data_IF_185351688250
#
_entry.id   IF_185351688250
#
_cell.length_a   1.000
_cell.length_b   1.000
_cell.length_c   1.000
_cell.angle_alpha   90.00
_cell.angle_beta   90.00
_cell.angle_gamma   90.00
#
_symmetry.space_group_name_H-M   'P 1'
#
loop_
_entity.id
_entity.type
_entity.pdbx_description
1 polymer ?
#
# COMPACT_ATOMS: atom_id res chain seq x y z
N UNK A 1 -0.03 -1.37 -7.22
CA UNK A 1 1.47 -1.38 -7.54
C UNK A 1 2.35 -1.82 -7.41
N UNK A 2 3.03 -1.08 -5.57
CA UNK A 2 3.99 -1.33 -5.03
C UNK A 2 4.67 -2.74 -4.86
N UNK A 3 3.54 -4.03 -4.51
CA UNK A 3 3.72 -5.19 -4.65
C UNK A 3 4.18 -5.75 -5.64
N UNK A 4 3.65 -5.52 -6.84
CA UNK A 4 4.22 -5.83 -8.33
C UNK A 4 5.42 -5.28 -8.59
N UNK A 5 5.64 -4.35 -8.74
CA UNK A 5 7.24 -3.87 -8.40
C UNK A 5 8.35 -4.91 -7.66
N UNK A 6 8.07 -4.86 -6.45
CA UNK A 6 8.58 -6.00 -5.55
C UNK A 6 8.98 -7.57 -5.69
N UNK A 7 7.90 -7.63 -6.58
CA UNK A 7 7.43 -9.15 -7.22
C UNK A 7 8.48 -9.48 -8.29
N UNK A 8 8.32 -8.39 -8.82
CA UNK A 8 9.30 -7.85 -10.24
C UNK A 8 11.03 -7.88 -9.53
N UNK A 9 11.45 -7.11 -9.05
CA UNK A 9 12.58 -6.87 -8.21
C UNK A 9 13.05 -8.19 -7.46
N UNK A 10 12.22 -9.08 -7.14
CA UNK A 10 12.82 -10.63 -6.53
C UNK A 10 13.09 -11.45 -7.59
N UNK A 11 12.46 -11.08 -8.95
CA UNK A 11 12.70 -11.91 -10.38
C UNK A 11 13.61 -11.08 -11.16
N UNK A 12 13.98 -10.28 -10.88
CA UNK A 12 15.60 -9.63 -11.42
C UNK A 12 14.80 -9.04 -12.59
N UNK A 13 13.79 -8.60 -12.38
CA UNK A 13 13.13 -7.39 -13.87
C UNK A 13 12.53 -8.69 -14.79
N UNK A 14 12.30 -10.11 -14.97
CA UNK A 14 12.07 -10.95 -15.72
C UNK A 14 10.57 -10.79 -16.28
N UNK A 15 10.25 -10.91 -17.32
CA UNK A 15 8.63 -9.84 -17.54
C UNK A 15 8.04 -10.99 -18.00
N UNK A 16 8.06 -12.23 -17.99
CA UNK A 16 7.01 -13.37 -17.76
C UNK A 16 6.52 -13.38 -16.51
N UNK A 17 7.46 -12.65 -15.12
CA UNK A 17 6.49 -12.65 -13.55
C UNK A 17 4.95 -11.42 -14.74
N UNK A 18 5.19 -10.60 -15.02
CA UNK A 18 3.86 -9.73 -15.01
C UNK A 18 2.83 -10.62 -16.62
N UNK A 19 3.04 -11.74 -17.19
CA UNK A 19 2.63 -12.53 -18.10
C UNK A 19 1.21 -13.32 -17.76
N UNK A 20 0.07 -12.82 -18.15
CA UNK A 20 -1.38 -13.38 -17.87
C UNK A 20 -1.48 -14.57 -18.17
N UNK A 21 -1.47 -15.69 -16.95
CA UNK A 21 -1.67 -17.47 -17.16
C UNK A 21 -3.10 -17.26 -16.80
N UNK A 22 -3.95 -16.88 -16.44
CA UNK A 22 -5.39 -17.03 -15.88
C UNK A 22 -5.28 -16.72 -14.52
N UNK A 23 -4.23 -16.68 -13.78
CA UNK A 23 -4.04 -16.47 -12.24
C UNK A 23 -4.02 -15.40 -11.73
N UNK A 24 -4.60 -14.35 -10.80
CA UNK A 24 -3.67 -13.35 -10.10
C UNK A 24 -2.55 -14.03 -9.56
N UNK A 25 -1.93 -12.55 -9.61
CA UNK A 25 -0.47 -12.92 -8.23
C UNK A 25 -0.82 -13.12 -7.27
N UNK A 26 -0.11 -14.27 -6.72
CA UNK A 26 -0.84 -15.22 -5.32
C UNK A 26 -0.48 -13.99 -4.42
N UNK A 27 0.89 -13.95 -4.07
CA UNK A 27 2.09 -12.59 -3.38
C UNK A 27 1.81 -11.14 -3.74
N UNK A 28 0.28 -10.67 -4.41
CA UNK A 28 0.01 -9.59 -4.31
C UNK A 28 -1.17 -9.61 -3.75
N UNK A 29 -1.71 -10.56 -3.46
CA UNK A 29 -3.02 -10.52 -2.78
C UNK A 29 -3.29 -11.00 -1.46
N UNK A 30 -1.93 -11.62 -0.98
CA UNK A 30 -1.56 -12.28 0.78
C UNK A 30 -1.39 -11.18 1.33
N UNK A 31 -2.60 -10.85 2.54
CA UNK A 31 -2.66 -9.70 3.12
C UNK A 31 -2.05 -10.80 4.88
N UNK A 32 -1.41 -10.47 5.45
CA UNK A 32 -1.40 -11.05 6.65
C UNK A 32 -2.87 -10.62 7.90
N UNK A 33 -3.56 -9.78 7.73
CA UNK A 33 -4.36 -9.57 8.29
C UNK A 33 -5.71 -9.84 8.48
N UNK A 34 -6.23 -10.32 7.28
CA UNK A 34 -7.34 -11.06 6.46
C UNK A 34 -7.18 -12.21 6.51
N UNK A 35 -7.76 -13.00 8.00
CA UNK A 35 -8.12 -14.33 8.26
C UNK A 35 -9.33 -14.26 8.47
N UNK A 36 -10.01 -15.23 8.04
CA UNK A 36 -11.74 -15.57 7.97
C UNK A 36 -11.88 -16.51 9.54
N UNK A 37 -11.86 -15.79 10.55
CA UNK A 37 -11.97 -16.24 11.61
C UNK A 37 -11.00 -16.95 12.09
N UNK A 38 -11.19 -17.32 14.02
CA UNK A 38 -10.16 -18.11 14.69
C UNK A 38 -10.50 -19.56 14.16
N UNK A 39 -11.50 -20.29 13.85
CA UNK A 39 -12.02 -21.21 13.98
C UNK A 39 -12.44 -21.67 12.55
N UNK A 40 -11.74 -21.13 11.62
CA UNK A 40 -11.45 -21.18 10.05
C UNK A 40 -10.29 -22.82 9.85
N UNK A 41 -10.62 -23.44 8.86
CA UNK A 41 -9.79 -24.92 8.88
C UNK A 41 -8.52 -24.64 8.48
N UNK A 42 -7.26 -25.28 8.67
CA UNK A 42 -6.20 -25.20 8.54
C UNK A 42 -5.96 -25.17 6.91
N UNK A 43 -5.22 -23.97 6.60
CA UNK A 43 -5.29 -23.70 4.91
C UNK A 43 -5.90 -22.62 4.34
N UNK A 44 -7.18 -22.33 5.21
CA UNK A 44 -7.83 -21.31 5.06
C UNK A 44 -7.75 -19.80 5.01
N UNK A 45 -6.82 -19.82 6.54
CA UNK A 45 -6.03 -18.54 6.97
C UNK A 45 -4.80 -18.25 6.20
N UNK A 46 -4.70 -17.25 6.06
CA UNK A 46 -3.81 -16.33 5.49
C UNK A 46 -2.44 -16.86 5.73
N UNK A 47 -2.28 -16.86 7.32
CA UNK A 47 -0.42 -17.19 7.75
C UNK A 47 -0.46 -18.58 8.12
N UNK A 48 -1.38 -19.63 7.62
CA UNK A 48 -1.03 -20.79 7.12
C UNK A 48 -1.03 -21.07 5.82
N UNK A 49 -1.06 -20.39 4.67
CA UNK A 49 -0.86 -20.18 3.41
C UNK A 49 0.64 -19.49 3.38
N UNK A 50 0.94 -18.55 3.74
CA UNK A 50 2.38 -18.13 3.96
C UNK A 50 3.34 -18.77 4.43
N UNK A 51 3.09 -19.90 5.68
CA UNK A 51 3.72 -20.84 6.31
C UNK A 51 3.91 -22.10 5.18
N UNK A 52 2.83 -22.01 3.78
CA UNK A 52 3.44 -22.89 2.71
C UNK A 52 4.25 -22.56 1.88
N UNK A 53 4.57 -21.37 1.72
CA UNK A 53 5.17 -20.77 0.51
C UNK A 53 6.62 -21.21 0.62
N UNK A 54 7.27 -21.01 -0.38
CA UNK A 54 8.95 -21.31 0.19
C UNK A 54 9.46 -19.73 0.54
N UNK A 55 10.76 -20.02 1.18
CA UNK A 55 11.63 -18.73 1.33
C UNK A 55 12.69 -18.52 0.18
N UNK A 56 12.60 -16.97 -0.20
CA UNK A 56 12.40 -15.96 1.23
C UNK A 56 10.77 -15.46 0.76
N UNK A 57 9.87 -15.28 1.74
CA UNK A 57 8.50 -15.64 1.91
C UNK A 57 7.66 -13.91 1.14
N UNK A 58 6.82 -13.45 0.77
CA UNK A 58 6.50 -12.16 0.36
C UNK A 58 5.13 -12.08 0.78
N UNK A 59 4.47 -11.46 1.79
CA UNK A 59 3.24 -10.65 2.17
C UNK A 59 2.94 -9.76 2.29
N UNK A 60 1.84 -8.98 2.69
CA UNK A 60 1.85 -7.28 3.12
C UNK A 60 0.63 -7.46 4.03
N UNK A 61 1.15 -6.35 4.69
CA UNK A 61 0.08 -6.13 5.67
C UNK A 61 0.06 -4.54 6.21
N UNK A 62 -1.33 -4.25 6.54
CA UNK A 62 -1.36 -2.71 6.86
C UNK A 62 -1.51 -2.60 8.17
N UNK A 63 -0.71 -3.60 9.66
CA UNK A 63 -0.94 -3.73 10.90
C UNK A 63 0.21 -2.28 10.85
N UNK A 64 -0.14 -1.53 12.57
CA UNK A 64 0.76 -0.20 12.56
C UNK A 64 2.27 -0.94 13.21
N UNK A 65 3.58 -0.62 13.72
CA UNK A 65 4.59 -1.30 13.80
C UNK A 65 4.34 -1.87 15.32
N UNK A 66 3.31 -1.72 16.03
CA UNK A 66 3.60 -2.02 17.48
C UNK A 66 2.30 -3.47 17.51
N UNK A 67 1.35 -3.38 16.08
CA UNK A 67 0.73 -4.80 16.06
C UNK A 67 1.44 -5.80 14.74
N UNK A 68 2.59 -5.02 14.04
CA UNK A 68 3.31 -6.37 13.63
C UNK A 68 3.97 -7.42 14.78
N UNK A 69 3.75 -8.73 14.79
CA UNK A 69 4.11 -9.45 15.14
C UNK A 69 5.93 -9.61 15.32
N UNK A 70 6.78 -9.29 16.83
CA UNK A 70 7.94 -9.28 17.22
C UNK A 70 8.94 -10.22 16.20
N UNK A 71 8.64 -11.18 15.75
CA UNK A 71 9.13 -12.23 15.10
C UNK A 71 9.29 -12.09 13.94
N UNK A 72 8.82 -10.83 13.15
CA UNK A 72 8.01 -10.58 11.80
C UNK A 72 9.35 -9.25 11.85
N UNK A 73 8.80 -8.10 12.43
CA UNK A 73 9.95 -7.29 12.98
C UNK A 73 11.41 -7.52 12.97
N UNK A 74 11.94 -8.68 13.79
CA UNK A 74 13.20 -8.85 13.56
C UNK A 74 13.69 -9.63 12.70
N UNK A 75 13.29 -10.51 11.85
CA UNK A 75 13.46 -11.34 11.23
C UNK A 75 13.45 -10.83 9.62
N UNK A 76 12.30 -10.25 9.26
CA UNK A 76 11.78 -9.36 7.75
C UNK A 76 12.62 -8.42 7.59
N UNK A 77 12.80 -8.29 6.19
CA UNK A 77 12.90 -7.27 5.79
C UNK A 77 11.56 -6.49 5.46
N UNK A 78 11.08 -5.24 5.51
CA UNK A 78 10.26 -4.15 5.94
C UNK A 78 10.39 -3.25 4.80
N UNK A 79 9.38 -3.06 4.32
CA UNK A 79 9.09 -1.52 3.49
C UNK A 79 7.77 -1.08 3.61
N UNK A 80 7.95 -0.08 4.04
CA UNK A 80 6.86 0.49 4.99
C UNK A 80 6.47 1.53 3.69
N UNK A 81 5.48 2.18 3.30
CA UNK A 81 4.89 3.12 2.36
C UNK A 81 4.29 4.32 3.25
N UNK A 82 4.67 5.60 2.98
CA UNK A 82 3.22 6.59 3.39
C UNK A 82 2.75 7.46 2.46
N UNK A 83 1.49 7.66 2.26
CA UNK A 83 1.34 8.53 1.23
C UNK A 83 0.78 9.73 1.87
N UNK A 84 0.17 11.11 1.35
CA UNK A 84 -0.47 11.84 1.75
C UNK A 84 -1.77 11.38 2.34
N UNK A 85 -2.50 12.34 3.20
CA UNK A 85 -3.82 11.79 3.97
C UNK A 85 -4.49 11.90 3.33
N UNK A 86 -4.69 13.52 2.08
CA UNK A 86 -5.93 13.71 2.03
C UNK A 86 -5.67 12.51 0.15
N UNK A 87 -5.07 12.33 -0.48
CA UNK A 87 -5.23 11.08 -1.37
C UNK A 87 -5.60 9.83 -1.23
N UNK A 88 -5.26 9.58 0.42
CA UNK A 88 -5.33 7.76 1.28
C UNK A 88 -7.05 8.07 1.26
N UNK A 89 -8.13 9.62 1.86
CA UNK A 89 -8.92 9.36 2.10
C UNK A 89 -9.88 9.30 0.93
N UNK A 90 -9.39 9.82 -0.36
CA UNK A 90 -10.10 9.50 -1.71
C UNK A 90 -9.49 7.86 -2.42
N UNK A 91 -9.07 7.49 -1.80
CA UNK A 91 -8.47 6.52 -2.20
C UNK A 91 -9.27 5.30 -1.84
N UNK A 92 -9.32 5.45 -0.59
CA UNK A 92 -10.28 4.62 0.50
C UNK A 92 -11.58 4.82 0.24
N UNK A 93 -12.23 5.90 -0.22
CA UNK A 93 -13.72 6.00 -0.80
C UNK A 93 -13.88 5.13 -1.68
N UNK A 94 -13.41 5.51 -3.19
CA UNK A 94 -13.36 4.60 -3.86
C UNK A 94 -12.93 3.17 -3.85
N UNK A 95 -12.30 2.64 -2.86
CA UNK A 95 -12.10 1.43 -2.48
C UNK A 95 -13.07 0.92 -1.82
N UNK A 96 -13.80 1.11 -1.10
CA UNK A 96 -15.12 0.89 -0.52
C UNK A 96 -16.47 0.65 -0.87
N UNK A 97 -16.16 1.80 -2.02
CA UNK A 97 -16.96 1.71 -2.80
C UNK A 97 -17.48 0.83 -3.97
N UNK A 98 -15.84 0.31 -4.25
CA UNK A 98 -15.90 -1.17 -5.14
C UNK A 98 -16.22 -2.53 -4.53
N UNK A 99 -16.09 -2.47 -2.56
CA UNK A 99 -16.02 -3.19 -1.81
C UNK A 99 -17.26 -4.50 -1.76
N UNK A 100 -18.11 -4.93 -2.45
CA UNK A 100 -19.06 -5.37 -2.58
C UNK A 100 -19.61 -6.36 -0.79
N UNK A 101 -18.35 -6.99 0.03
CA UNK A 101 -18.73 -7.20 1.47
C UNK A 101 -18.96 -6.07 2.34
N UNK A 102 -18.53 -4.43 1.59
CA UNK A 102 -18.93 -3.80 2.81
C UNK A 102 -19.89 -2.83 2.41
N UNK A 103 -20.88 -3.08 1.03
CA UNK A 103 -21.50 -2.36 0.47
C UNK A 103 -22.02 -1.17 0.79
N UNK A 104 -21.01 -0.36 0.91
CA UNK A 104 -20.64 0.96 1.31
C UNK A 104 -21.50 1.87 0.13
N UNK A 105 -22.42 2.80 0.95
CA UNK A 105 -23.21 3.82 0.75
C UNK A 105 -22.84 5.41 0.99
N UNK A 106 -22.22 5.31 1.67
CA UNK A 106 -22.13 7.01 2.04
C UNK A 106 -21.47 7.72 1.42
N UNK A 107 -20.80 8.54 1.75
CA UNK A 107 -20.59 9.89 0.97
C UNK A 107 -18.90 9.97 0.91
N UNK A 108 -17.74 10.92 0.02
CA UNK A 108 -16.38 10.96 0.43
C UNK A 108 -16.38 11.72 1.65
N UNK A 109 -16.96 12.76 2.08
CA UNK A 109 -16.82 13.29 3.51
C UNK A 109 -17.38 11.96 4.42
N UNK A 110 -18.19 11.40 4.81
CA UNK A 110 -18.37 9.78 5.58
C UNK A 110 -16.96 9.45 5.99
N UNK A 111 -16.22 9.24 4.69
CA UNK A 111 -14.86 8.76 4.60
C UNK A 111 -13.96 9.20 5.52
N UNK A 112 -13.39 10.35 5.02
CA UNK A 112 -13.16 11.77 5.66
C UNK A 112 -13.32 12.01 7.10
N UNK A 113 -14.73 11.78 7.39
CA UNK A 113 -14.90 11.99 8.80
C UNK A 113 -14.51 10.62 9.79
N UNK A 114 -14.65 9.73 8.82
CA UNK A 114 -14.37 8.14 9.57
C UNK A 114 -12.45 8.31 9.76
N UNK A 115 -11.73 9.20 9.15
CA UNK A 115 -10.41 9.09 9.64
C UNK A 115 -10.49 10.36 10.79
N UNK A 116 -10.94 11.30 10.74
CA UNK A 116 -11.08 12.62 11.51
C UNK A 116 -11.24 12.05 13.11
N UNK A 117 -12.64 11.05 12.75
CA UNK A 117 -12.75 10.70 14.08
C UNK A 117 -12.06 9.49 15.10
N UNK A 118 -11.00 8.76 13.82
CA UNK A 118 -10.20 7.27 14.09
C UNK A 118 -11.07 6.14 13.82
N UNK A 119 -11.93 6.44 13.32
CA UNK A 119 -12.93 5.29 13.11
C UNK A 119 -12.80 4.30 11.64
N UNK A 120 -11.78 5.08 10.92
CA UNK A 120 -11.19 4.04 9.67
C UNK A 120 -11.03 3.19 9.76
N UNK A 121 -10.54 1.90 8.80
CA UNK A 121 -9.42 0.97 9.21
C UNK A 121 -8.20 1.27 9.51
N UNK A 122 -7.41 1.06 9.85
CA UNK A 122 -5.61 1.33 10.43
C UNK A 122 -5.41 2.89 11.20
N UNK A 123 -6.56 3.42 11.80
CA UNK A 123 -6.28 4.92 12.39
C UNK A 123 -5.75 4.19 13.67
N UNK A 124 -5.15 5.38 14.45
CA UNK A 124 -5.23 6.69 13.93
C UNK A 124 -4.01 6.64 13.27
N UNK A 125 -4.36 7.85 11.66
CA UNK A 125 -3.31 7.59 10.56
C UNK A 125 -2.01 8.29 10.98
N UNK A 126 -1.79 9.27 11.38
CA UNK A 126 -0.52 9.64 11.85
C UNK A 126 0.22 9.36 12.96
N UNK A 127 -0.33 8.52 13.71
CA UNK A 127 0.33 7.46 14.93
C UNK A 127 0.78 6.64 14.27
N UNK A 128 -0.18 5.73 13.18
CA UNK A 128 0.60 4.60 12.46
C UNK A 128 1.96 4.72 11.23
N UNK A 129 1.69 6.54 10.57
CA UNK A 129 2.95 6.97 10.16
C UNK A 129 3.89 6.78 10.81
N UNK A 130 3.95 7.50 12.17
CA UNK A 130 4.77 7.20 12.63
C UNK A 130 5.53 6.27 13.58
N UNK A 131 4.53 5.29 13.79
CA UNK A 131 5.28 4.37 14.76
C UNK A 131 6.19 3.59 13.71
N UNK A 132 6.05 4.05 12.40
CA UNK A 132 7.28 3.44 11.72
C UNK A 132 8.57 4.35 11.13
N UNK A 133 8.00 5.55 11.38
CA UNK A 133 8.91 6.63 10.59
C UNK A 133 9.80 6.76 11.96
N UNK A 134 9.50 6.23 13.14
CA UNK A 134 10.83 6.00 14.65
C UNK A 134 11.68 5.16 14.70
N UNK A 135 11.39 3.83 13.52
CA UNK A 135 11.80 3.21 13.49
C UNK A 135 12.91 2.85 12.38
N UNK A 136 12.59 4.17 11.32
CA UNK A 136 13.59 4.21 9.91
C UNK A 136 14.63 3.77 9.70
N UNK A 137 15.64 4.19 11.02
CA UNK A 137 16.91 3.89 10.80
C UNK A 137 17.37 2.52 11.02
N UNK A 138 16.41 1.12 11.15
CA UNK A 138 16.30 0.04 11.26
C UNK A 138 17.11 -0.03 10.59
N UNK A 139 18.61 -1.56 10.08
CA UNK A 139 18.93 -1.96 9.02
C UNK A 139 17.35 -2.88 7.92
N UNK A 140 16.73 -3.22 9.03
CA UNK A 140 15.79 -3.98 8.04
C UNK A 140 14.61 -3.52 8.13
N UNK A 141 14.66 -2.12 7.74
CA UNK A 141 13.28 -1.19 7.42
C UNK A 141 13.56 -0.18 6.40
N UNK A 142 12.66 -0.28 5.61
CA UNK A 142 13.05 0.86 4.47
C UNK A 142 11.45 1.67 4.35
N UNK A 143 11.66 2.99 4.78
CA UNK A 143 10.63 3.94 4.93
C UNK A 143 10.48 5.10 3.17
N UNK A 144 9.29 4.77 2.84
CA UNK A 144 9.15 5.60 1.44
C UNK A 144 8.18 5.95 1.09
N UNK A 145 7.69 7.02 0.34
CA UNK A 145 6.75 8.03 0.11
C UNK A 145 5.91 7.64 -0.58
N UNK A 146 4.53 7.25 -1.17
CA UNK A 146 3.94 6.91 -2.63
C UNK A 146 4.24 8.12 -3.81
N UNK A 147 4.22 9.09 -3.27
CA UNK A 147 5.05 10.08 -4.21
C UNK A 147 6.03 10.31 -4.93
N UNK A 148 7.32 9.70 -3.51
CA UNK A 148 8.50 9.12 -4.16
C UNK A 148 8.48 8.07 -5.20
N UNK A 149 8.03 7.41 -5.10
CA UNK A 149 7.52 5.86 -5.89
C UNK A 149 7.00 6.87 -7.30
N UNK A 150 6.19 7.75 -7.50
CA UNK A 150 6.35 8.18 -8.73
C UNK A 150 6.86 9.20 -9.36
N UNK A 151 7.77 10.13 -8.72
CA UNK A 151 8.05 11.10 -8.94
C UNK A 151 9.37 10.62 -9.53
N UNK A 152 10.20 9.70 -8.88
CA UNK A 152 11.73 8.91 -8.53
C UNK A 152 11.35 7.51 -9.12
N UNK A 153 10.76 7.05 -9.57
CA UNK A 153 9.81 5.65 -9.93
C UNK A 153 11.40 4.63 -9.83
N UNK A 154 12.24 4.93 -10.68
CA UNK A 154 13.19 4.17 -11.45
C UNK A 154 14.54 4.09 -10.29
N UNK A 155 14.76 6.03 -9.72
CA UNK A 155 15.89 5.49 -8.39
C UNK A 155 15.16 5.08 -7.13
N UNK A 156 13.89 4.83 -7.11
CA UNK A 156 13.14 4.44 -5.88
C UNK A 156 13.46 3.13 -5.91
N UNK A 157 13.05 2.17 -7.31
CA UNK A 157 13.45 0.67 -7.80
C UNK A 157 14.69 0.17 -7.18
N UNK A 158 15.45 1.07 -7.81
CA UNK A 158 16.84 0.83 -7.84
C UNK A 158 17.23 0.79 -6.26
N UNK A 159 16.79 1.39 -5.06
CA UNK A 159 17.38 1.88 -4.14
C UNK A 159 16.10 0.69 -3.25
N UNK A 160 14.54 0.37 -3.67
CA UNK A 160 14.56 -1.13 -2.92
C UNK A 160 15.17 -2.36 -3.66
N UNK A 161 15.39 -2.22 -4.94
CA UNK A 161 16.40 -3.87 -5.11
C UNK A 161 17.51 -3.60 -4.57
N UNK A 162 18.38 -2.76 -3.84
CA UNK A 162 19.44 -2.89 -3.10
C UNK A 162 19.16 -3.04 -1.67
N UNK A 163 17.80 -2.29 -0.66
CA UNK A 163 17.72 -2.92 0.15
C UNK A 163 17.37 -4.11 0.66
N UNK A 164 16.65 -4.78 -0.79
CA UNK A 164 16.47 -6.05 -1.11
C UNK A 164 17.48 -7.16 -0.87
N UNK A 165 18.82 -6.83 -1.44
CA UNK A 165 20.32 -7.33 -1.87
C UNK A 165 20.20 -7.65 -2.96
N UNK A 166 19.41 -7.14 -4.23
CA UNK A 166 19.74 -7.05 -5.41
C UNK A 166 20.37 -6.17 -6.32
N UNK A 167 21.42 -7.00 -6.93
CA UNK A 167 21.91 -5.85 -8.14
C UNK A 167 21.26 -5.83 -9.19
N UNK A 168 20.35 -5.12 -9.58
CA UNK A 168 19.56 -4.97 -10.84
C UNK A 168 20.56 -4.43 -11.96
N UNK A 169 20.70 -4.93 -13.00
CA UNK A 169 21.16 -4.36 -14.53
C UNK A 169 19.86 -3.42 -14.99
N UNK A 170 20.66 -2.05 -15.44
CA UNK A 170 19.80 -1.41 -16.06
C UNK A 170 18.66 -1.66 -16.66
N UNK A 171 19.05 -3.06 -18.09
CA UNK A 171 17.95 -3.64 -18.78
C UNK A 171 16.77 -4.24 -17.57
N UNK A 172 17.12 -4.30 -16.57
CA UNK A 172 16.10 -5.17 -15.74
C UNK A 172 15.69 -4.06 -14.74
N UNK A 173 16.16 -2.98 -14.66
CA UNK A 173 15.64 -1.82 -14.15
C UNK A 173 14.13 -1.38 -15.00
N UNK A 174 14.79 -1.22 -16.51
CA UNK A 174 13.55 -0.43 -16.98
C UNK A 174 12.61 -1.24 -17.66
N UNK A 175 12.95 -2.88 -17.48
CA UNK A 175 11.71 -3.55 -17.56
C UNK A 175 11.18 -3.43 -16.57
N UNK A 176 11.34 -3.09 -15.52
CA UNK A 176 10.45 -3.21 -13.90
C UNK A 176 9.74 -1.43 -13.94
N UNK A 177 10.35 -0.66 -14.47
CA UNK A 177 9.84 0.72 -14.83
C UNK A 177 8.50 0.52 -15.77
N UNK A 178 8.82 -0.47 -16.78
CA UNK A 178 7.98 -0.23 -18.02
C UNK A 178 6.98 -1.51 -17.64
N UNK A 179 7.06 -2.14 -17.34
CA UNK A 179 6.31 -3.17 -16.73
C UNK A 179 5.22 -3.09 -15.72
N UNK A 180 5.55 -1.61 -14.55
CA UNK A 180 5.09 -1.55 -12.93
C UNK A 180 4.42 0.28 -13.32
N UNK A 181 4.67 -0.03 -15.01
CA UNK A 181 3.85 1.55 -15.03
C UNK A 181 2.37 1.95 -14.86
N UNK A 182 1.55 2.62 -14.36
CA UNK A 182 0.34 2.94 -14.02
C UNK A 182 -0.53 2.59 -15.58
N UNK A 183 -0.21 2.36 -16.33
CA UNK A 183 -0.58 2.25 -18.33
C UNK A 183 -0.58 0.47 -18.22
N UNK A 184 0.49 0.21 -17.73
CA UNK A 184 0.79 -1.13 -17.60
C UNK A 184 0.02 -1.85 -16.87
N UNK A 185 0.34 -1.83 -15.68
CA UNK A 185 -0.53 -2.46 -14.95
C UNK A 185 -2.35 -2.57 -14.62
N UNK A 186 -2.92 -1.06 -14.93
CA UNK A 186 -4.16 -0.93 -15.26
C UNK A 186 -4.77 -1.95 -16.16
N UNK A 187 -3.99 -2.49 -17.75
CA UNK A 187 -4.66 -3.06 -18.14
C UNK A 187 -4.00 -4.51 -17.82
N UNK A 188 -3.12 -4.86 -16.68
CA UNK A 188 -2.99 -6.01 -16.61
C UNK A 188 -3.55 -6.62 -15.45
N UNK A 189 -4.38 -7.94 -16.21
CA UNK A 189 -5.29 -8.87 -15.46
C UNK A 189 -4.47 -9.05 -13.54
N UNK A 190 -3.35 -9.82 -13.93
CA UNK A 190 -2.64 -10.54 -13.15
C UNK A 190 -2.64 -9.73 -11.21
N UNK A 191 -2.45 -8.41 -11.82
CA UNK A 191 -2.51 -6.81 -10.69
C UNK A 191 -3.43 -6.18 -10.57
N UNK A 192 -4.37 -5.99 -11.90
CA UNK A 192 -5.14 -4.95 -11.45
C UNK A 192 -6.75 -5.35 -10.83
N UNK A 193 -6.71 -6.84 -9.85
CA UNK A 193 -7.75 -7.37 -9.35
C UNK A 193 -8.98 -7.37 -10.34
N UNK A 194 -8.91 -7.10 -11.43
CA UNK A 194 -10.67 -7.33 -12.57
C UNK A 194 -11.02 -8.49 -12.36
N UNK A 195 -10.32 -9.93 -11.71
CA UNK A 195 -10.50 -11.35 -11.62
C UNK A 195 -11.20 -11.44 -10.25
N UNK A 196 -11.11 -10.52 -9.37
CA UNK A 196 -11.33 -10.37 -8.08
C UNK A 196 -13.14 -10.61 -7.70
N UNK A 197 -13.36 -11.52 -7.46
CA UNK A 197 -15.10 -11.95 -7.36
C UNK A 197 -15.97 -10.50 -6.68
N UNK A 198 -14.94 -10.11 -4.67
CA UNK A 198 -15.50 -9.16 -4.06
C UNK A 198 -15.29 -7.91 -4.25
N UNK A 199 -14.58 -7.17 -5.97
CA UNK A 199 -14.73 -5.92 -6.38
C UNK A 199 -15.20 -5.64 -7.51
N UNK A 200 -16.33 -4.77 -7.39
CA UNK A 200 -17.28 -4.23 -7.90
C UNK A 200 -16.52 -2.97 -8.94
N UNK A 201 -15.81 -3.65 -10.00
CA UNK A 201 -14.46 -2.31 -10.70
C UNK A 201 -15.60 -1.88 -12.09
N UNK A 202 -17.10 -1.77 -11.98
CA UNK A 202 -18.02 -1.07 -12.39
C UNK A 202 -18.34 0.19 -11.24
N UNK A 203 -17.89 0.30 -10.33
CA UNK A 203 -18.03 0.94 -9.35
C UNK A 203 -16.90 2.00 -9.43
N UNK A 204 -15.84 1.44 -8.95
CA UNK A 204 -14.27 1.70 -9.32
C UNK A 204 -13.42 0.32 -9.71
N UNK A 205 -12.55 0.99 -10.37
CA UNK A 205 -11.43 -0.62 -10.77
C UNK A 205 -10.47 0.16 -9.22
N UNK A 206 -9.89 -0.98 -9.37
CA UNK A 206 -8.54 -1.37 -8.18
C UNK A 206 -7.81 -0.20 -8.28
N UNK A 207 -7.18 -0.34 -9.80
CA UNK A 207 -5.75 0.42 -10.07
C UNK A 207 -6.84 1.83 -11.19
N UNK A 208 -7.04 3.19 -9.94
CA UNK A 208 -7.54 4.25 -10.55
C UNK A 208 -7.04 5.33 -11.29
N UNK A 209 -6.13 5.92 -10.82
CA UNK A 209 -5.78 7.25 -11.56
C UNK A 209 -3.79 7.01 -10.91
N UNK A 210 -3.38 6.76 -10.33
CA UNK A 210 -1.95 6.81 -10.07
C UNK A 210 -1.29 7.83 -10.35
N UNK A 211 -1.63 8.83 -9.87
CA UNK A 211 -1.35 10.26 -9.50
C UNK A 211 -1.12 10.85 -8.16
N UNK A 212 -0.47 11.44 -7.40
CA UNK A 212 -0.64 12.07 -6.24
C UNK A 212 -1.51 13.89 -6.80
N UNK A 213 -1.66 13.97 -5.49
CA UNK A 213 -2.64 15.42 -5.62
C UNK A 213 -3.82 14.95 -6.29
N UNK A 214 -4.57 14.16 -6.47
CA UNK A 214 -5.84 13.98 -7.17
C UNK A 214 -6.56 14.23 -6.47
N UNK A 215 -6.84 14.58 -4.50
CA UNK A 215 -7.43 14.93 -3.86
C UNK A 215 -8.00 16.33 -4.32
N UNK A 216 -7.80 17.36 -5.06
CA UNK A 216 -7.50 18.30 -5.24
C UNK A 216 -9.04 17.99 -6.41
N UNK A 217 -9.32 17.00 -6.71
CA UNK A 217 -10.33 16.81 -8.33
C UNK A 217 -11.58 16.55 -6.80
N UNK A 218 -11.86 16.15 -5.86
CA UNK A 218 -12.36 15.18 -5.40
C UNK A 218 -12.93 15.99 -4.35
N UNK A 219 -12.24 17.00 -3.40
CA UNK A 219 -12.46 17.75 -1.67
C UNK A 219 -12.92 19.01 -2.34
N UNK A 220 -14.31 19.65 -1.47
CA UNK A 220 -14.68 20.33 -1.63
C UNK A 220 -13.92 21.76 -0.64
N UNK A 221 -14.42 22.79 -0.62
CA UNK A 221 -13.17 24.16 -0.16
C UNK A 221 -13.39 23.65 1.58
N UNK A 222 -14.42 22.95 1.92
CA UNK A 222 -15.09 22.91 3.18
C UNK A 222 -14.01 21.72 3.61
N UNK A 223 -14.31 20.81 2.80
CA UNK A 223 -13.70 19.22 3.41
C UNK A 223 -12.13 19.55 3.42
N UNK A 224 -11.59 20.15 2.06
CA UNK A 224 -10.47 20.22 2.29
C UNK A 224 -10.14 21.14 3.65
N UNK A 225 -10.22 22.38 4.55
CA UNK A 225 -9.95 22.87 5.07
C UNK A 225 -10.26 22.19 6.68
N UNK A 226 -11.68 21.17 6.64
CA UNK A 226 -11.58 19.97 7.83
C UNK A 226 -10.22 19.39 7.68
N UNK A 227 -9.84 18.40 6.80
CA UNK A 227 -8.67 17.87 6.58
C UNK A 227 -7.59 18.35 7.04
N UNK A 228 -7.26 19.42 6.60
CA UNK A 228 -6.28 20.44 6.87
C UNK A 228 -5.69 20.61 8.31
N UNK A 229 -6.76 21.16 9.06
CA UNK A 229 -7.09 21.07 10.49
C UNK A 229 -7.02 19.81 11.30
N UNK A 230 -7.21 18.97 10.74
CA UNK A 230 -6.81 17.16 11.18
C UNK A 230 -5.56 17.31 10.96
N UNK A 231 -5.15 17.23 9.90
CA UNK A 231 -3.38 16.89 9.56
C UNK A 231 -2.84 17.83 10.84
N UNK A 232 -2.73 19.01 10.70
CA UNK A 232 -1.77 20.05 11.11
C UNK A 232 -1.99 19.24 13.04
N UNK A 233 -3.50 19.08 13.54
CA UNK A 233 -3.36 18.99 14.72
C UNK A 233 -2.73 17.27 15.22
N UNK A 234 -3.28 16.52 14.29
CA UNK A 234 -2.58 15.14 14.73
C UNK A 234 -0.93 15.76 14.29
N UNK A 235 -0.44 16.12 12.93
CA UNK A 235 0.98 16.10 13.24
C UNK A 235 1.85 17.00 14.38
N UNK A 236 0.70 17.67 15.48
CA UNK A 236 1.34 18.06 16.37
C UNK A 236 1.18 17.48 17.59
N UNK A 237 0.36 16.41 17.85
CA UNK A 237 0.48 15.49 18.41
C UNK A 237 1.58 13.85 18.70
N UNK A 238 2.05 14.54 17.04
CA UNK A 238 3.23 12.70 16.94
C UNK A 238 4.57 13.44 16.47
N UNK A 239 4.89 15.35 16.78
CA UNK A 239 5.72 16.03 16.60
C UNK A 239 6.93 15.14 16.28
N UNK A 240 7.57 14.92 17.73
CA UNK A 240 8.96 14.07 18.15
C UNK A 240 9.04 12.97 17.44
N UNK A 241 7.75 11.97 17.12
CA UNK A 241 7.68 10.53 16.42
C UNK A 241 7.90 10.83 14.90
N UNK A 242 7.46 12.34 14.46
CA UNK A 242 7.92 12.27 12.84
C UNK A 242 8.61 13.58 12.26
N UNK A 243 9.21 13.61 13.72
CA UNK A 243 10.82 14.83 13.15
C UNK A 243 11.69 14.13 12.02
N UNK A 244 11.55 15.15 11.11
CA UNK A 244 12.49 15.25 10.22
C UNK A 244 11.40 14.85 8.51
N UNK A 245 9.92 14.15 8.88
CA UNK A 245 9.32 14.09 8.19
C UNK A 245 8.02 14.78 7.82
N UNK A 246 7.79 15.56 6.23
CA UNK A 246 6.50 15.93 6.07
C UNK A 246 5.84 15.83 5.05
N UNK A 247 4.46 15.15 5.21
CA UNK A 247 3.62 14.84 4.14
C UNK A 247 3.62 15.49 3.07
N UNK A 248 3.74 15.30 1.72
CA UNK A 248 3.33 16.27 0.39
C UNK A 248 2.22 16.40 -0.03
N UNK A 249 1.53 17.62 0.67
CA UNK A 249 0.02 17.62 0.64
C UNK A 249 -0.24 18.55 -0.51
N UNK A 250 1.10 19.20 -0.75
CA UNK A 250 0.48 20.49 -2.31
C UNK A 250 0.79 20.16 -3.27
#
# INVERSE_FOLDING_TARGET
MFRAIIHMIRHDGDPACMAFDGKVLPDVDTYLEFTDRPDAPIGTRTVDKVKQQPRPRFYATHLGYEAVPKSILEKAKIIYVAGNPKDVIVSTYFFFSSLKPFAFSGTLEDIAMSYINDKAPYTPFHKHVASFWKHRDRDNILFLTYEDTLMNCRATIDHVAKFLGKNLTDEQLDNIVSLCSFDSMRKNKKVNKTTHAQLDHSASPFIRSGTYGNWKKHFTIELNEAVDRWIKKEEHKVASDLEGFRFRCE
#
